data_IF_793056336516
#
_entry.id   IF_793056336516
#
_cell.length_a   1.000
_cell.length_b   1.000
_cell.length_c   1.000
_cell.angle_alpha   90.00
_cell.angle_beta   90.00
_cell.angle_gamma   90.00
#
_symmetry.space_group_name_H-M   'P 1'
#
loop_
_entity.id
_entity.type
_entity.pdbx_description
1 polymer ?
#
# COMPACT_ATOMS: atom_id res chain seq x y z
N UNK A 1 8.52 -5.61 -2.40
CA UNK A 1 9.51 -3.93 -2.63
C UNK A 1 10.85 -3.84 -2.07
N UNK A 2 11.09 -4.07 -1.07
CA UNK A 2 12.72 -4.60 -0.55
C UNK A 2 13.63 -4.88 -1.80
N UNK A 3 13.36 -6.32 -2.08
CA UNK A 3 13.90 -6.79 -3.42
C UNK A 3 14.23 -6.01 -4.39
N UNK A 4 13.21 -5.17 -5.36
CA UNK A 4 12.94 -4.03 -5.95
C UNK A 4 14.15 -3.23 -5.87
N UNK A 5 13.72 -2.73 -4.17
CA UNK A 5 14.82 -1.62 -4.16
C UNK A 5 16.81 -1.66 -3.94
N UNK A 6 16.24 -2.95 -3.84
CA UNK A 6 17.62 -3.61 -3.61
C UNK A 6 18.25 -3.81 -4.77
N UNK A 7 18.17 -4.25 -6.18
CA UNK A 7 18.24 -4.53 -7.73
C UNK A 7 18.29 -2.84 -7.98
N UNK A 8 17.61 -1.79 -7.44
CA UNK A 8 18.05 -0.57 -7.98
C UNK A 8 19.14 -0.08 -7.71
N UNK A 9 19.19 0.10 -6.23
CA UNK A 9 20.32 0.44 -5.73
C UNK A 9 21.51 -0.17 -5.96
N UNK A 10 21.95 -1.54 -6.41
CA UNK A 10 22.60 -2.56 -7.17
C UNK A 10 23.04 -1.76 -8.86
N UNK A 11 22.00 -1.68 -9.39
CA UNK A 11 22.20 -0.83 -10.36
C UNK A 11 22.55 0.33 -10.79
N UNK A 12 22.61 1.59 -9.59
CA UNK A 12 23.08 2.80 -9.33
C UNK A 12 24.80 2.74 -9.17
N UNK A 13 24.67 1.64 -8.43
CA UNK A 13 26.62 1.52 -7.93
C UNK A 13 27.24 0.84 -9.15
N UNK A 14 26.67 0.15 -9.56
CA UNK A 14 27.30 -1.48 -11.10
C UNK A 14 27.15 -0.06 -12.20
N UNK A 15 26.61 0.95 -12.06
CA UNK A 15 26.37 1.98 -13.24
C UNK A 15 25.81 1.48 -15.01
N UNK A 16 24.81 -0.36 -14.67
CA UNK A 16 23.96 -1.23 -15.19
C UNK A 16 22.58 -0.37 -15.56
N UNK A 17 22.44 0.37 -16.85
CA UNK A 17 20.98 0.83 -16.87
C UNK A 17 19.73 -0.20 -16.88
N UNK A 18 19.91 -1.51 -17.75
CA UNK A 18 19.36 -2.58 -17.48
C UNK A 18 18.58 -3.31 -16.49
N UNK A 19 19.73 -3.23 -15.12
CA UNK A 19 19.19 -3.14 -13.74
C UNK A 19 18.56 -1.94 -13.48
N UNK A 20 18.55 -1.11 -13.64
CA UNK A 20 18.21 0.05 -12.80
C UNK A 20 16.77 0.02 -13.74
N UNK A 21 16.47 -0.26 -15.34
CA UNK A 21 15.05 -0.76 -15.59
C UNK A 21 13.94 -1.46 -15.15
N UNK A 22 14.83 -2.65 -14.72
CA UNK A 22 13.93 -3.99 -14.48
C UNK A 22 13.71 -3.84 -12.99
N UNK A 23 14.80 -3.38 -12.00
CA UNK A 23 14.14 -3.03 -10.69
C UNK A 23 12.86 -1.79 -10.88
N UNK A 24 13.14 -0.61 -12.10
CA UNK A 24 11.76 0.14 -11.77
C UNK A 24 10.47 -0.62 -12.33
N UNK A 25 10.33 -1.86 -12.73
CA UNK A 25 9.22 -2.08 -13.57
C UNK A 25 8.97 -3.13 -12.89
N UNK A 26 10.03 -3.46 -11.87
CA UNK A 26 9.11 -4.49 -10.71
C UNK A 26 8.90 -3.71 -9.45
N UNK A 27 9.54 -2.63 -9.03
CA UNK A 27 8.82 -1.71 -7.97
C UNK A 27 7.36 -0.90 -8.75
N UNK A 28 7.17 -0.70 -9.68
CA UNK A 28 5.61 -0.28 -10.33
C UNK A 28 4.81 -1.12 -10.50
N UNK A 29 5.01 -2.87 -10.55
CA UNK A 29 4.49 -3.84 -10.78
C UNK A 29 4.05 -4.33 -9.20
N UNK A 30 4.97 -4.39 -8.00
CA UNK A 30 4.46 -4.38 -6.89
C UNK A 30 4.06 -3.27 -6.02
N UNK A 31 4.36 -2.12 -6.28
CA UNK A 31 3.88 -0.81 -5.30
C UNK A 31 2.66 -1.26 -5.58
N UNK A 32 1.37 -1.01 -5.96
CA UNK A 32 0.23 -1.06 -6.02
C UNK A 32 -0.24 -2.78 -4.84
N UNK A 33 0.03 -3.67 -5.58
CA UNK A 33 0.01 -4.72 -4.58
C UNK A 33 0.38 -4.69 -3.58
N UNK A 34 1.45 -3.83 -3.06
CA UNK A 34 1.76 -3.67 -1.73
C UNK A 34 0.77 -2.85 -0.78
N UNK A 35 0.54 -1.63 -1.47
CA UNK A 35 -0.93 -0.52 -0.99
C UNK A 35 -1.80 -1.29 -1.04
N UNK A 36 -2.49 -2.30 -1.88
CA UNK A 36 -3.65 -2.89 -1.50
C UNK A 36 -3.65 -4.00 -0.13
N UNK A 37 -2.37 -4.51 -0.16
CA UNK A 37 -2.14 -5.27 1.43
C UNK A 37 -2.22 -4.63 2.56
N UNK A 38 -1.61 -3.91 2.34
CA UNK A 38 -1.48 -2.45 3.31
C UNK A 38 -3.37 -2.17 3.70
N UNK A 39 -3.84 -1.58 2.51
CA UNK A 39 -5.26 -1.22 3.37
C UNK A 39 -6.00 -2.27 3.64
N UNK A 40 -5.58 -3.82 2.98
CA UNK A 40 -6.25 -4.66 3.46
C UNK A 40 -5.83 -5.28 5.19
N UNK A 41 -4.73 -5.22 5.51
CA UNK A 41 -4.47 -5.89 6.47
C UNK A 41 -4.59 -4.78 7.59
N UNK A 42 -5.04 -3.56 7.63
CA UNK A 42 -5.02 -2.61 8.49
C UNK A 42 -6.56 -2.22 8.48
N UNK A 43 -7.54 -3.00 7.67
CA UNK A 43 -8.74 -3.10 7.77
C UNK A 43 -9.24 -3.97 8.71
N UNK A 44 -8.39 -5.40 8.51
CA UNK A 44 -8.59 -6.43 9.14
C UNK A 44 -8.21 -6.55 10.83
N UNK A 45 -7.20 -5.48 10.84
CA UNK A 45 -6.40 -5.52 12.38
C UNK A 45 -7.39 -4.57 13.06
N UNK A 46 -8.01 -3.43 12.55
CA UNK A 46 -8.84 -2.28 12.88
C UNK A 46 -10.44 -2.81 13.89
N UNK A 47 -10.78 -1.93 14.72
CA UNK A 47 -11.87 -2.75 15.11
C UNK A 47 -13.54 -1.96 13.79
N UNK A 48 -14.28 -2.42 14.19
CA UNK A 48 -15.58 -2.47 12.77
C UNK A 48 -15.91 -0.98 12.54
N UNK A 49 -15.94 -0.20 13.35
CA UNK A 49 -16.44 1.50 13.34
C UNK A 49 -15.28 2.06 13.26
N UNK A 50 -13.90 2.09 12.83
CA UNK A 50 -12.96 2.88 12.48
C UNK A 50 -12.21 2.33 11.34
N UNK A 51 -12.22 0.86 10.84
CA UNK A 51 -11.83 0.24 9.57
C UNK A 51 -11.44 1.71 8.32
N UNK A 52 -12.69 2.57 8.23
CA UNK A 52 -12.78 3.75 7.18
C UNK A 52 -11.86 4.35 7.75
N UNK A 53 -11.44 4.94 8.99
CA UNK A 53 -10.32 5.51 9.63
C UNK A 53 -9.07 5.55 9.49
N UNK A 54 -8.61 3.94 9.70
CA UNK A 54 -7.36 3.46 9.55
C UNK A 54 -6.96 3.36 7.53
N UNK A 55 -8.12 2.74 7.07
CA UNK A 55 -7.36 2.96 5.99
C UNK A 55 -7.00 4.83 4.87
N UNK A 56 -8.20 5.74 5.63
CA UNK A 56 -7.33 7.03 5.30
C UNK A 56 -6.37 7.57 5.96
N UNK A 57 -5.69 6.77 7.05
CA UNK A 57 -4.76 7.23 7.74
C UNK A 57 -3.24 6.64 6.71
N UNK A 58 -3.46 5.42 6.58
CA UNK A 58 -2.84 4.90 5.18
C UNK A 58 -2.95 5.87 4.19
N UNK A 59 -3.72 6.02 3.47
CA UNK A 59 -3.54 7.05 2.07
C UNK A 59 -2.72 8.28 3.03
N UNK A 60 -2.93 9.09 3.98
CA UNK A 60 -1.91 9.95 4.62
C UNK A 60 -0.61 10.28 4.39
N UNK A 61 -0.13 9.01 5.40
CA UNK A 61 0.72 8.32 5.63
C UNK A 61 1.70 8.36 4.37
N UNK A 62 0.97 7.78 3.06
CA UNK A 62 1.20 7.65 1.45
C UNK A 62 1.34 8.95 1.13
N UNK A 63 0.70 9.70 1.27
CA UNK A 63 1.06 11.18 0.76
C UNK A 63 2.46 12.12 1.98
N UNK A 64 2.35 12.03 2.56
CA UNK A 64 3.19 12.56 3.42
C UNK A 64 4.51 11.57 3.04
N UNK A 65 4.74 11.10 2.52
CA UNK A 65 5.60 9.96 2.26
C UNK A 65 6.26 10.69 0.69
N UNK A 66 5.51 10.83 -0.10
CA UNK A 66 5.46 11.34 -1.31
C UNK A 66 5.67 12.87 -1.00
N UNK A 67 5.17 13.80 -0.44
CA UNK A 67 6.17 14.79 -0.15
C UNK A 67 7.61 14.86 0.42
N UNK A 68 7.62 14.10 1.54
CA UNK A 68 9.03 13.52 1.83
C UNK A 68 10.22 13.50 0.65
N UNK A 69 10.02 12.74 -0.09
CA UNK A 69 10.27 11.75 -1.51
C UNK A 69 10.66 13.29 -2.29
N UNK A 70 9.74 14.38 -2.52
CA UNK A 70 9.79 15.49 -3.02
C UNK A 70 11.12 16.31 -2.61
N UNK A 71 11.00 16.73 -1.07
CA UNK A 71 11.94 17.05 -0.53
C UNK A 71 13.67 16.59 -0.64
N UNK A 72 13.16 15.42 -0.60
CA UNK A 72 14.93 14.96 -0.89
C UNK A 72 15.57 14.53 -2.23
N UNK A 73 14.51 14.98 -3.08
CA UNK A 73 14.45 14.34 -4.39
C UNK A 73 15.56 16.20 -4.95
N UNK A 74 15.39 17.17 -3.92
CA UNK A 74 16.48 18.36 -4.39
C UNK A 74 17.45 18.68 -4.78
N UNK A 75 17.96 18.86 -5.70
CA UNK A 75 19.12 18.85 -5.99
C UNK A 75 20.63 19.55 -5.04
N UNK A 76 19.74 20.31 -3.83
CA UNK A 76 20.27 20.65 -2.93
C UNK A 76 20.74 19.62 -1.76
N UNK A 77 19.74 18.77 -1.79
CA UNK A 77 19.82 17.48 -0.34
C UNK A 77 20.15 16.02 -0.95
N UNK A 78 19.75 15.37 -1.62
CA UNK A 78 20.05 14.32 -1.90
C UNK A 78 20.06 14.11 -3.87
N UNK A 79 19.46 14.57 -4.84
CA UNK A 79 19.13 14.83 -6.03
C UNK A 79 20.46 14.85 -7.02
N UNK A 80 21.40 15.03 -6.07
CA UNK A 80 22.64 15.38 -6.72
C UNK A 80 23.36 14.01 -6.95
N UNK A 81 23.09 12.75 -6.42
CA UNK A 81 23.34 11.45 -6.88
C UNK A 81 22.04 10.55 -6.45
N UNK A 82 21.92 9.75 -7.45
CA UNK A 82 20.95 8.44 -7.34
C UNK A 82 21.20 7.75 -6.77
N UNK A 83 22.51 7.61 -6.25
CA UNK A 83 22.54 6.77 -5.31
C UNK A 83 22.31 6.74 -4.08
N UNK A 84 22.83 8.21 -3.63
CA UNK A 84 22.95 8.48 -2.30
C UNK A 84 21.15 8.41 -1.52
N UNK A 85 20.37 8.89 -2.53
CA UNK A 85 19.28 9.14 -2.62
C UNK A 85 18.34 7.47 -2.59
N UNK A 86 18.78 6.89 -3.29
CA UNK A 86 17.99 5.33 -2.88
C UNK A 86 18.69 4.15 -1.66
N UNK A 87 20.06 5.08 -1.62
CA UNK A 87 20.96 4.05 -0.08
C UNK A 87 20.12 4.86 1.25
N UNK A 88 19.62 6.33 1.36
CA UNK A 88 19.03 6.60 2.59
C UNK A 88 17.42 6.31 2.36
N UNK A 89 16.83 5.47 1.03
CA UNK A 89 15.59 5.26 0.90
C UNK A 89 15.32 3.95 1.04
N UNK A 90 16.34 2.89 1.43
CA UNK A 90 16.93 1.73 1.86
C UNK A 90 16.83 1.55 2.99
N UNK A 91 17.38 2.70 4.43
CA UNK A 91 17.07 2.55 5.16
C UNK A 91 15.63 2.05 6.16
N UNK A 92 14.86 3.33 5.97
CA UNK A 92 13.20 2.58 6.17
C UNK A 92 12.67 1.54 6.04
N UNK A 93 13.07 0.77 4.83
CA UNK A 93 12.57 -0.38 4.11
C UNK A 93 13.37 -1.77 5.11
N UNK A 94 14.40 -1.49 5.40
CA UNK A 94 15.07 -2.41 6.41
C UNK A 94 14.45 -2.31 7.90
N UNK A 95 14.39 -1.06 8.17
CA UNK A 95 13.42 -1.33 9.59
C UNK A 95 12.34 -1.54 8.95
N UNK A 96 11.10 -1.55 8.15
CA UNK A 96 9.79 -1.92 7.90
C UNK A 96 9.64 -3.15 8.18
N UNK A 97 10.38 -3.88 7.39
CA UNK A 97 10.89 -5.52 7.50
C UNK A 97 10.94 -5.97 8.51
N UNK A 98 11.75 -5.62 9.72
CA UNK A 98 12.19 -6.11 10.56
C UNK A 98 10.71 -5.71 11.76
N UNK A 99 10.17 -4.78 11.50
CA UNK A 99 8.72 -4.22 12.06
C UNK A 99 7.69 -5.57 11.66
N UNK A 100 8.02 -5.87 10.45
CA UNK A 100 6.48 -6.83 9.89
C UNK A 100 7.14 -8.10 10.54
N UNK A 101 8.26 -8.07 10.75
CA UNK A 101 8.82 -9.85 11.63
C UNK A 101 8.26 -9.63 12.89
N UNK A 102 8.27 -8.82 13.37
CA UNK A 102 7.72 -8.82 14.44
C UNK A 102 6.14 -8.74 15.32
N UNK A 103 5.40 -8.29 14.34
CA UNK A 103 4.07 -7.96 14.33
C UNK A 103 3.64 -9.42 13.83
N UNK A 104 2.36 -9.61 14.44
CA UNK A 104 1.27 -11.11 14.27
C UNK A 104 0.95 -10.70 13.16
N UNK A 105 0.34 -11.85 12.82
CA UNK A 105 -0.33 -12.17 11.63
C UNK A 105 -1.82 -11.64 11.81
N UNK A 106 -2.16 -11.43 10.47
CA UNK A 106 -3.81 -10.50 10.81
C UNK A 106 -4.63 -11.65 11.27
N UNK A 107 -5.64 -11.48 12.17
CA UNK A 107 -6.62 -12.24 12.87
C UNK A 107 -7.38 -13.39 12.03
N UNK A 108 -8.33 -12.43 10.83
CA UNK A 108 -8.82 -13.23 10.21
C UNK A 108 -8.21 -14.31 9.28
N UNK A 109 -6.66 -13.63 8.65
CA UNK A 109 -6.10 -14.98 8.28
C UNK A 109 -5.18 -16.12 9.22
N UNK A 110 -5.33 -15.93 10.40
CA UNK A 110 -4.69 -16.73 11.59
C UNK A 110 -5.91 -18.04 11.70
N UNK A 111 -7.25 -17.02 11.64
CA UNK A 111 -8.52 -17.97 11.73
C UNK A 111 -9.21 -18.43 10.86
N UNK A 112 -9.04 -18.14 9.88
CA UNK A 112 -9.98 -18.53 8.59
C UNK A 112 -8.60 -19.59 7.85
N UNK A 113 -7.49 -19.15 7.20
CA UNK A 113 -6.52 -20.01 6.80
C UNK A 113 -5.83 -20.83 7.97
N UNK A 114 -5.87 -20.80 9.03
CA UNK A 114 -4.71 -21.72 9.80
C UNK A 114 -5.74 -22.11 10.68
N UNK A 115 -6.96 -21.81 10.91
CA UNK A 115 -7.49 -22.66 11.33
C UNK A 115 -7.02 -22.75 13.36
N UNK A 116 -5.91 -21.68 14.02
CA UNK A 116 -5.70 -21.31 14.54
C UNK A 116 -6.30 -20.55 15.87
N UNK A 117 -7.38 -20.74 16.45
CA UNK A 117 -8.58 -19.84 17.06
C UNK A 117 -7.64 -18.98 18.75
N UNK A 118 -6.29 -19.44 18.71
CA UNK A 118 -5.45 -18.74 19.79
C UNK A 118 -4.93 -18.20 19.87
N UNK A 119 -4.26 -18.02 18.01
CA UNK A 119 -2.85 -17.66 17.68
C UNK A 119 -4.32 -16.05 16.96
N UNK A 120 -5.45 -16.59 16.45
CA UNK A 120 -6.12 -15.50 16.27
C UNK A 120 -6.79 -14.28 17.58
N UNK A 121 -7.17 -14.99 18.54
CA UNK A 121 -7.32 -13.87 19.74
C UNK A 121 -6.20 -13.55 20.22
N UNK A 122 -4.95 -13.90 20.37
CA UNK A 122 -3.94 -13.30 20.93
C UNK A 122 -3.61 -12.34 19.53
N UNK A 123 -3.58 -12.29 18.29
CA UNK A 123 -3.54 -11.50 17.04
C UNK A 123 -4.53 -10.23 17.73
N UNK A 124 -5.72 -10.53 17.86
CA UNK A 124 -6.79 -9.59 17.91
C UNK A 124 -6.48 -8.69 19.29
N UNK A 125 -6.34 -9.56 20.51
CA UNK A 125 -5.90 -8.74 21.70
C UNK A 125 -4.67 -8.29 21.44
N UNK A 126 -3.18 -8.03 20.61
CA UNK A 126 -2.18 -7.21 20.01
C UNK A 126 -2.93 -6.12 19.59
N UNK A 127 -3.58 -6.00 18.93
CA UNK A 127 -4.13 -5.25 17.67
C UNK A 127 -5.31 -4.31 17.98
N UNK A 128 -6.31 -4.58 19.36
CA UNK A 128 -7.51 -3.72 19.89
C UNK A 128 -7.39 -4.08 21.23
N UNK A 129 -6.43 -4.64 22.40
CA UNK A 129 -6.56 -5.08 23.24
C UNK A 129 -7.16 -5.86 24.05
N UNK A 130 -7.28 -6.47 24.94
CA UNK A 130 -7.78 -7.49 25.70
C UNK A 130 -8.96 -7.16 25.96
N UNK A 131 -10.15 -7.63 25.56
CA UNK A 131 -11.73 -7.41 25.90
C UNK A 131 -12.53 -8.87 25.74
N UNK A 132 -13.26 -8.94 26.82
CA UNK A 132 -13.69 -9.71 26.59
C UNK A 132 -14.81 -10.58 25.82
N UNK A 133 -15.13 -9.48 24.82
CA UNK A 133 -16.05 -9.15 23.60
C UNK A 133 -15.12 -9.85 22.29
N UNK A 134 -14.10 -10.19 22.63
CA UNK A 134 -12.96 -10.11 21.25
C UNK A 134 -13.32 -11.49 20.81
N UNK A 135 -14.07 -12.71 21.72
CA UNK A 135 -14.14 -13.71 21.51
C UNK A 135 -15.28 -14.10 20.67
N UNK A 136 -16.81 -13.12 20.70
CA UNK A 136 -17.80 -12.82 19.86
C UNK A 136 -17.51 -11.98 18.56
N UNK A 137 -16.39 -11.38 18.63
CA UNK A 137 -15.84 -10.61 17.39
C UNK A 137 -15.18 -11.81 16.23
N UNK A 138 -14.58 -12.56 16.90
CA UNK A 138 -13.70 -13.95 16.38
C UNK A 138 -14.99 -14.59 15.94
N UNK A 139 -15.68 -15.12 16.51
CA UNK A 139 -16.89 -15.87 16.14
C UNK A 139 -17.64 -15.35 14.69
N UNK A 140 -17.49 -13.84 14.72
CA UNK A 140 -18.05 -12.92 13.70
C UNK A 140 -17.47 -13.17 12.23
N UNK A 141 -16.01 -12.77 12.84
CA UNK A 141 -15.53 -13.50 11.35
C UNK A 141 -15.17 -14.93 10.80
N UNK A 142 -15.92 -15.90 11.75
CA UNK A 142 -15.75 -16.97 11.20
C UNK A 142 -17.10 -17.10 9.87
N UNK A 143 -18.11 -16.42 10.63
CA UNK A 143 -19.51 -16.18 9.85
C UNK A 143 -19.26 -15.38 8.94
N UNK A 144 -19.07 -14.53 8.71
CA UNK A 144 -18.63 -13.92 7.49
C UNK A 144 -17.74 -14.39 6.33
N UNK A 145 -16.53 -15.11 6.85
CA UNK A 145 -15.78 -16.33 6.56
C UNK A 145 -16.31 -17.14 5.58
N UNK A 146 -17.55 -17.83 6.11
CA UNK A 146 -18.45 -18.76 5.88
C UNK A 146 -18.90 -18.42 4.79
N UNK A 147 -19.66 -17.02 4.96
CA UNK A 147 -20.69 -16.49 3.89
C UNK A 147 -20.11 -16.36 2.83
N UNK A 148 -18.73 -15.84 2.84
CA UNK A 148 -17.94 -15.36 1.65
C UNK A 148 -17.29 -16.64 1.18
N UNK A 149 -17.55 -17.60 1.77
CA UNK A 149 -17.26 -19.23 1.04
C UNK A 149 -18.14 -19.75 0.10
N UNK A 150 -19.51 -19.68 0.94
CA UNK A 150 -20.65 -19.85 0.21
C UNK A 150 -20.89 -19.04 -1.03
N UNK A 151 -20.76 -17.94 -0.93
CA UNK A 151 -20.67 -16.73 -2.32
C UNK A 151 -19.71 -17.26 -3.02
N UNK A 152 -19.79 -17.29 -4.65
CA UNK A 152 -19.31 -18.52 -5.28
C UNK A 152 -18.24 -17.01 -5.72
N UNK A 153 -17.10 -17.68 -6.18
CA UNK A 153 -15.96 -16.41 -6.22
C UNK A 153 -16.37 -15.71 -7.28
N UNK A 154 -16.85 -14.73 -7.39
CA UNK A 154 -17.40 -13.86 -8.41
C UNK A 154 -16.18 -13.99 -9.54
N UNK A 155 -16.62 -14.14 -10.81
CA UNK A 155 -15.54 -14.60 -11.52
C UNK A 155 -15.42 -12.94 -12.21
N UNK A 156 -14.39 -12.77 -13.12
CA UNK A 156 -14.41 -11.03 -13.00
C UNK A 156 -15.26 -10.91 -14.80
N UNK A 157 -16.10 -11.89 -15.26
CA UNK A 157 -17.20 -12.07 -16.22
C UNK A 157 -18.30 -11.32 -15.27
N UNK A 158 -18.72 -11.71 -14.52
CA UNK A 158 -20.20 -11.52 -13.62
C UNK A 158 -20.00 -9.74 -13.15
N UNK A 159 -18.59 -9.00 -13.51
CA UNK A 159 -18.41 -7.62 -12.80
C UNK A 159 -18.97 -7.01 -14.25
N UNK A 160 -18.76 -7.72 -15.08
CA UNK A 160 -19.36 -7.17 -16.94
C UNK A 160 -20.72 -7.26 -17.67
N UNK A 161 -21.05 -8.44 -16.64
CA UNK A 161 -22.47 -9.29 -16.88
C UNK A 161 -23.70 -8.71 -16.21
N UNK A 162 -23.49 -8.38 -14.68
CA UNK A 162 -24.17 -8.01 -13.96
C UNK A 162 -24.24 -6.17 -13.94
N UNK A 163 -25.63 -5.50 -14.40
CA UNK A 163 -25.87 -4.52 -14.54
C UNK A 163 -25.40 -3.75 -13.33
N UNK A 164 -25.53 -4.18 -11.99
CA UNK A 164 -25.35 -3.10 -10.79
C UNK A 164 -23.44 -3.21 -10.48
N UNK A 165 -23.18 -4.23 -10.67
CA UNK A 165 -21.93 -4.24 -10.57
C UNK A 165 -20.83 -3.40 -11.70
N UNK A 166 -21.31 -3.35 -12.96
CA UNK A 166 -21.02 -3.09 -14.61
C UNK A 166 -21.31 -1.36 -13.77
N UNK A 167 -22.13 -0.88 -13.37
CA UNK A 167 -22.47 0.98 -12.95
C UNK A 167 -21.40 1.14 -11.78
N UNK A 168 -20.81 0.27 -10.79
CA UNK A 168 -20.03 0.72 -9.99
C UNK A 168 -18.58 0.75 -10.59
N UNK A 169 -18.36 -0.54 -11.35
CA UNK A 169 -16.83 -0.23 -12.10
C UNK A 169 -16.81 0.64 -13.00
N UNK A 170 -18.05 1.33 -13.19
CA UNK A 170 -17.91 2.56 -14.46
C UNK A 170 -17.35 3.85 -13.20
N UNK A 171 -18.23 4.34 -12.39
CA UNK A 171 -18.37 4.96 -11.50
C UNK A 171 -16.33 5.07 -10.67
N UNK A 172 -16.25 4.06 -10.63
CA UNK A 172 -14.77 3.54 -10.17
C UNK A 172 -13.59 3.84 -11.12
N UNK A 173 -13.91 3.76 -12.76
CA UNK A 173 -13.02 3.63 -14.10
C UNK A 173 -13.04 5.70 -13.98
N UNK A 174 -14.18 6.13 -13.50
CA UNK A 174 -14.54 7.70 -14.12
C UNK A 174 -13.42 8.17 -13.05
N UNK A 175 -13.79 7.87 -11.30
CA UNK A 175 -12.81 8.54 -9.86
C UNK A 175 -11.59 8.13 -10.40
N UNK A 176 -11.25 6.94 -10.99
CA UNK A 176 -9.62 6.61 -11.32
C UNK A 176 -9.38 8.04 -12.38
N UNK A 177 -9.71 8.04 -13.50
CA UNK A 177 -9.32 8.97 -14.32
C UNK A 177 -9.75 10.93 -13.55
N UNK A 178 -10.30 10.71 -12.48
CA UNK A 178 -10.03 12.17 -11.94
C UNK A 178 -8.57 12.76 -11.90
N UNK A 179 -8.01 11.00 -11.33
CA UNK A 179 -6.29 10.77 -10.60
C UNK A 179 -5.45 11.40 -11.74
N UNK A 180 -5.37 11.15 -12.92
CA UNK A 180 -4.60 10.68 -14.13
C UNK A 180 -4.18 12.57 -14.43
N UNK A 181 -4.29 13.79 -14.01
CA UNK A 181 -3.94 14.94 -14.33
C UNK A 181 -2.57 15.41 -12.94
N UNK A 182 -3.10 14.07 -11.59
CA UNK A 182 -2.19 14.84 -10.57
C UNK A 182 -0.21 14.28 -10.97
N UNK A 183 -0.21 13.55 -11.50
CA UNK A 183 1.16 13.19 -11.65
C UNK A 183 1.82 14.14 -13.29
N UNK A 184 1.31 14.47 -14.30
CA UNK A 184 1.65 15.15 -15.19
C UNK A 184 2.04 16.79 -13.96
N UNK A 185 1.20 17.35 -13.49
CA UNK A 185 1.61 18.50 -12.65
C UNK A 185 1.99 18.37 -12.06
N UNK A 186 2.73 17.55 -10.94
CA UNK A 186 3.83 17.39 -10.14
C UNK A 186 4.97 17.38 -10.49
N UNK A 187 4.85 16.67 -12.20
CA UNK A 187 6.39 17.11 -12.90
C UNK A 187 7.02 17.92 -13.77
N UNK A 188 5.39 18.33 -14.48
CA UNK A 188 5.23 19.50 -15.32
C UNK A 188 5.49 21.02 -14.56
N UNK A 189 4.92 20.83 -12.90
CA UNK A 189 4.54 22.94 -13.12
C UNK A 189 6.13 23.37 -12.35
N UNK A 190 6.93 23.02 -12.65
CA UNK A 190 8.40 23.46 -12.55
C UNK A 190 8.69 24.27 -13.73
N UNK A 191 8.54 23.55 -14.76
CA UNK A 191 8.79 23.89 -16.30
C UNK A 191 8.18 24.80 -16.76
N UNK A 192 6.48 25.25 -15.83
CA UNK A 192 5.74 26.14 -16.37
C UNK A 192 6.10 27.53 -15.73
N UNK A 193 6.53 27.09 -14.35
CA UNK A 193 6.60 28.08 -13.44
C UNK A 193 7.82 28.88 -14.17
N UNK A 194 8.97 28.11 -14.66
CA UNK A 194 10.50 28.67 -15.08
C UNK A 194 10.10 29.31 -16.28
N UNK A 195 9.05 29.09 -17.19
CA UNK A 195 8.29 29.97 -18.61
C UNK A 195 7.62 31.02 -17.82
N UNK A 196 7.45 31.27 -17.26
CA UNK A 196 7.10 32.56 -16.80
C UNK A 196 7.38 33.70 -16.65
N UNK A 197 9.06 33.87 -16.22
CA UNK A 197 10.42 34.83 -15.90
C UNK A 197 9.76 35.61 -14.58
N UNK A 198 9.19 35.08 -13.35
CA UNK A 198 8.56 35.84 -12.72
C UNK A 198 9.74 35.85 -11.87
N UNK A 199 9.91 37.49 -11.66
CA UNK A 199 11.43 37.62 -10.95
C UNK A 199 11.00 37.68 -9.56
N UNK A 200 12.55 37.13 -8.37
CA UNK A 200 12.46 36.28 -7.55
C UNK A 200 12.15 37.53 -6.54
#
# INVERSE_FOLDING_TARGET
MTLAAVIQYLGTVTLYPELLIAGRALCALCSPLSDAALILYLQECSPLEMRGAFSFLGEIGYGSMCVLGMILGLKNVFGDSLTRLLGFSAIPQIFGVFFLLLIPETPKYLMITQNDRKGALKSLEFFQGQRKENEAVLDEYLCEAREEGEIKKGSLKEIFTTWHLRNAAYLSCMILTLTLPFYPILQSSTYFLLKLEIPR
#
